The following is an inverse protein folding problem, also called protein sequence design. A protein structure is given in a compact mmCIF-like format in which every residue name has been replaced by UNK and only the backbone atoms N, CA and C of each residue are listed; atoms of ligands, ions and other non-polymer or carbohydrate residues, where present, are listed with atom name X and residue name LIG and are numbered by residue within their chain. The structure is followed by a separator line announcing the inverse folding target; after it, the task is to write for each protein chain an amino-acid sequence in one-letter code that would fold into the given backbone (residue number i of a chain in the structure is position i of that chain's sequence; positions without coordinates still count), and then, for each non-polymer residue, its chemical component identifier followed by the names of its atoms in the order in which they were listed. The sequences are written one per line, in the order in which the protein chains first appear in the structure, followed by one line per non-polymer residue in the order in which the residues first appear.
data_IF_643394900672
#
_entry.id   IF_643394900672
#
_cell.length_a   1.000
_cell.length_b   1.000
_cell.length_c   1.000
_cell.angle_alpha   90.00
_cell.angle_beta   90.00
_cell.angle_gamma   90.00
#
_symmetry.space_group_name_H-M   'P 1'
#
loop_
_entity.id
_entity.type
_entity.pdbx_description
1 polymer ?
#
# COMPACT_ATOMS: atom_id res chain seq x y z
N UNK A 1 -31.59 3.70 -17.22
CA UNK A 1 -30.62 4.91 -17.21
C UNK A 1 -29.25 4.84 -16.20
N UNK A 2 -27.98 4.44 -17.12
CA UNK A 2 -26.53 4.03 -16.22
C UNK A 2 -26.39 4.63 -15.14
N UNK A 3 -26.13 4.75 -13.85
CA UNK A 3 -25.56 5.68 -13.07
C UNK A 3 -24.28 5.35 -12.81
N UNK A 4 -23.13 6.02 -13.41
CA UNK A 4 -21.82 5.73 -12.60
C UNK A 4 -21.60 7.01 -11.51
N UNK A 5 -21.16 6.26 -10.59
CA UNK A 5 -20.82 6.55 -9.00
C UNK A 5 -19.50 6.39 -8.81
N UNK A 6 -18.90 7.56 -8.88
CA UNK A 6 -17.25 7.86 -9.01
C UNK A 6 -17.66 8.60 -7.86
N UNK A 7 -17.20 7.71 -6.26
CA UNK A 7 -16.58 8.04 -5.26
C UNK A 7 -14.91 8.07 -4.93
N UNK A 8 -14.60 9.01 -4.68
CA UNK A 8 -13.87 9.93 -4.22
C UNK A 8 -13.17 9.24 -3.24
N UNK A 9 -12.66 8.53 -2.34
CA UNK A 9 -12.43 7.98 -1.22
C UNK A 9 -11.15 8.85 -0.45
N UNK A 10 -11.09 9.85 -0.33
CA UNK A 10 -9.91 10.58 1.09
C UNK A 10 -9.91 10.11 1.85
N UNK A 11 -8.85 9.34 1.96
CA UNK A 11 -8.07 8.67 3.41
C UNK A 11 -8.00 9.79 4.49
N UNK A 12 -8.73 10.17 5.14
CA UNK A 12 -8.39 10.68 6.39
C UNK A 12 -7.23 9.38 7.34
N UNK A 13 -6.26 8.97 7.13
CA UNK A 13 -5.88 8.25 7.92
C UNK A 13 -4.79 8.80 8.97
N UNK A 14 -5.42 9.02 9.80
CA UNK A 14 -4.49 9.52 10.92
C UNK A 14 -3.14 9.40 11.43
N UNK A 15 -2.18 10.08 10.66
CA UNK A 15 -1.12 10.62 11.23
C UNK A 15 -0.11 9.67 11.48
N UNK A 16 0.26 8.61 10.27
CA UNK A 16 1.42 7.97 10.49
C UNK A 16 2.16 8.05 9.11
N UNK A 17 3.75 7.92 8.59
CA UNK A 17 4.26 8.45 7.90
C UNK A 17 4.29 7.50 6.56
N UNK A 18 3.61 7.26 5.52
CA UNK A 18 3.58 6.47 4.79
C UNK A 18 5.16 7.08 3.88
N UNK A 19 6.31 6.31 4.01
CA UNK A 19 7.13 6.13 3.06
C UNK A 19 7.97 4.83 3.07
N UNK A 20 8.33 4.34 2.03
CA UNK A 20 8.61 4.61 1.05
C UNK A 20 9.11 2.35 0.71
N UNK A 21 7.42 2.00 -0.21
CA UNK A 21 7.39 0.71 -0.87
C UNK A 21 7.14 1.08 -2.12
N UNK A 22 7.61 0.96 -3.36
CA UNK A 22 6.81 1.35 -4.32
C UNK A 22 5.50 0.27 -4.55
N UNK A 23 4.85 1.40 -5.39
CA UNK A 23 3.68 0.53 -5.66
C UNK A 23 3.59 -0.14 -6.46
N UNK A 24 2.84 -1.17 -7.08
CA UNK A 24 2.92 -2.06 -7.75
C UNK A 24 2.26 -1.40 -8.98
N UNK A 25 2.81 -1.81 -10.24
CA UNK A 25 2.64 -1.31 -11.75
C UNK A 25 1.08 -1.11 -12.10
N UNK A 26 0.33 -2.18 -11.26
CA UNK A 26 -1.01 -2.08 -11.79
C UNK A 26 -1.66 -0.62 -10.77
N UNK A 27 -1.43 0.53 -9.69
CA UNK A 27 -2.29 1.16 -9.62
C UNK A 27 -1.89 2.67 -10.39
N UNK A 28 0.07 2.43 -11.11
CA UNK A 28 0.14 3.70 -12.37
C UNK A 28 -1.02 3.38 -13.39
N UNK A 29 -1.22 2.13 -13.76
CA UNK A 29 -1.82 1.87 -15.10
C UNK A 29 -3.75 2.27 -14.91
N UNK A 30 -4.33 2.74 -13.59
CA UNK A 30 -5.58 3.11 -13.21
C UNK A 30 -5.32 4.61 -14.12
N UNK A 31 -4.35 5.37 -13.96
CA UNK A 31 -4.22 6.82 -14.08
C UNK A 31 -3.47 7.02 -15.12
N UNK A 32 -3.30 6.25 -16.31
CA UNK A 32 -2.48 6.28 -17.62
C UNK A 32 -3.69 6.01 -18.57
N UNK A 33 -4.87 5.30 -18.33
CA UNK A 33 -5.51 5.06 -19.05
C UNK A 33 -6.54 5.52 -20.26
N UNK A 34 -6.45 6.53 -19.42
CA UNK A 34 -7.71 7.61 -20.29
C UNK A 34 -7.32 8.82 -21.33
N UNK A 35 -6.07 8.58 -21.50
CA UNK A 35 -5.35 9.72 -22.57
C UNK A 35 -4.96 8.67 -23.95
N UNK A 36 -5.20 8.20 -24.70
CA UNK A 36 -5.45 8.78 -25.79
C UNK A 36 -6.20 7.85 -27.14
N UNK A 37 -6.88 8.73 -27.69
CA UNK A 37 -7.43 8.00 -29.79
C UNK A 37 -8.75 7.45 -29.71
N UNK A 38 -9.71 8.82 -29.62
CA UNK A 38 -10.66 8.65 -30.85
C UNK A 38 -10.47 9.94 -31.68
N UNK A 39 -9.88 10.10 -32.83
CA UNK A 39 -9.81 11.64 -33.56
C UNK A 39 -11.39 12.28 -34.16
N UNK A 40 -11.13 12.93 -34.61
CA UNK A 40 -11.68 14.11 -35.58
C UNK A 40 -13.08 15.11 -34.89
N UNK A 41 -12.88 15.97 -34.70
CA UNK A 41 -13.30 17.51 -34.97
C UNK A 41 -12.45 18.48 -35.63
N UNK A 42 -13.07 19.21 -36.90
CA UNK A 42 -11.77 20.35 -37.68
C UNK A 42 -12.29 21.33 -36.85
N UNK A 43 -10.87 22.28 -37.28
CA UNK A 43 -10.45 23.64 -36.07
C UNK A 43 -11.80 24.46 -36.45
N UNK A 44 -12.83 24.56 -35.39
CA UNK A 44 -13.56 25.86 -35.39
C UNK A 44 -12.47 27.35 -34.40
N UNK A 45 -11.98 27.98 -35.25
CA UNK A 45 -11.51 29.05 -34.67
C UNK A 45 -12.53 29.84 -33.86
N UNK A 46 -12.89 30.24 -33.12
CA UNK A 46 -13.67 30.71 -32.12
C UNK A 46 -12.62 31.39 -31.17
N UNK A 47 -11.68 33.00 -31.63
CA UNK A 47 -12.18 33.78 -30.62
C UNK A 47 -11.87 33.69 -29.03
N UNK A 48 -10.28 33.86 -28.85
CA UNK A 48 -9.97 34.17 -27.37
C UNK A 48 -10.92 35.47 -27.00
N UNK A 49 -12.05 35.16 -26.11
CA UNK A 49 -12.93 36.17 -25.63
C UNK A 49 -13.25 35.72 -23.95
N UNK A 50 -12.03 36.26 -23.58
CA UNK A 50 -12.48 36.05 -21.78
C UNK A 50 -13.84 36.81 -21.14
N UNK A 51 -15.10 35.52 -21.40
CA UNK A 51 -16.54 36.40 -21.16
C UNK A 51 -16.93 35.45 -19.83
N UNK A 52 -16.61 35.61 -19.26
CA UNK A 52 -17.55 35.07 -17.62
C UNK A 52 -18.02 33.89 -17.33
N UNK A 53 -17.98 32.65 -16.93
CA UNK A 53 -18.38 31.61 -16.30
C UNK A 53 -18.99 32.30 -14.73
N UNK A 54 -20.65 32.42 -14.83
CA UNK A 54 -20.94 33.07 -13.89
C UNK A 54 -20.41 32.09 -12.33
N UNK A 55 -20.80 32.74 -11.24
CA UNK A 55 -20.63 31.99 -10.13
C UNK A 55 -21.90 31.22 -10.04
N UNK A 56 -23.09 31.44 -9.94
CA UNK A 56 -24.42 31.40 -9.98
C UNK A 56 -24.36 29.59 -10.45
N UNK A 57 -23.81 29.16 -11.57
CA UNK A 57 -23.77 27.57 -11.88
C UNK A 57 -23.33 26.57 -11.21
N UNK A 58 -22.22 26.42 -10.27
CA UNK A 58 -21.18 26.48 -9.04
C UNK A 58 -22.06 26.46 -7.82
N UNK A 59 -22.66 27.43 -7.82
CA UNK A 59 -23.50 27.55 -6.78
C UNK A 59 -25.30 26.86 -6.78
N UNK A 60 -25.51 27.01 -7.98
CA UNK A 60 -26.59 25.66 -7.88
C UNK A 60 -26.44 24.77 -8.50
N UNK A 61 -25.88 23.96 -8.83
CA UNK A 61 -25.22 22.85 -8.49
C UNK A 61 -24.62 22.65 -7.34
N UNK A 62 -23.98 23.14 -6.51
CA UNK A 62 -23.78 22.80 -4.97
C UNK A 62 -25.34 22.99 -4.62
N UNK A 63 -25.97 23.71 -4.43
CA UNK A 63 -27.36 23.74 -4.03
C UNK A 63 -28.43 22.70 -4.74
N UNK A 64 -28.33 22.28 -5.86
CA UNK A 64 -28.56 21.20 -6.35
C UNK A 64 -28.64 19.64 -5.55
N UNK A 65 -27.31 19.85 -5.28
CA UNK A 65 -26.93 18.66 -4.41
C UNK A 65 -27.09 18.72 -3.31
N UNK A 66 -26.43 19.55 -2.45
CA UNK A 66 -27.48 19.63 -1.36
C UNK A 66 -29.00 19.67 -0.91
N UNK A 67 -29.78 19.99 -1.87
CA UNK A 67 -31.01 19.69 -2.06
C UNK A 67 -31.42 18.12 -2.03
N UNK A 68 -30.76 17.45 -2.85
CA UNK A 68 -30.74 16.56 -3.48
C UNK A 68 -30.41 15.72 -2.10
N UNK A 69 -29.07 16.37 -1.19
CA UNK A 69 -29.45 15.25 0.56
C UNK A 69 -29.74 16.06 1.35
N UNK A 70 -30.36 17.04 1.29
CA UNK A 70 -31.68 17.64 2.07
C UNK A 70 -33.01 17.22 1.85
N UNK A 71 -33.75 16.63 0.98
CA UNK A 71 -34.73 15.97 0.68
C UNK A 71 -34.42 14.64 0.77
N UNK A 72 -33.65 13.67 1.74
CA UNK A 72 -33.70 12.58 1.64
C UNK A 72 -33.75 12.73 3.55
N UNK A 73 -33.63 13.84 3.94
CA UNK A 73 -33.44 14.25 5.19
C UNK A 73 -34.44 14.68 6.35
N UNK A 74 -35.92 14.49 5.64
CA UNK A 74 -36.68 14.30 6.39
C UNK A 74 -36.91 13.42 7.53
N UNK A 75 -36.13 12.91 8.35
CA UNK A 75 -36.21 12.39 9.88
C UNK A 75 -37.27 12.92 10.68
N UNK A 76 -38.24 11.83 10.61
CA UNK A 76 -39.90 11.39 11.10
C UNK A 76 -38.54 11.38 12.54
N UNK A 77 -39.36 11.92 13.50
CA UNK A 77 -38.67 11.52 14.91
C UNK A 77 -38.48 9.89 15.04
N UNK A 78 -37.35 9.64 15.23
CA UNK A 78 -36.89 8.65 15.90
C UNK A 78 -36.48 7.81 14.85
N UNK A 79 -36.19 7.79 13.46
CA UNK A 79 -35.84 7.31 12.59
C UNK A 79 -34.16 7.60 12.44
N UNK A 80 -33.43 6.39 11.72
CA UNK A 80 -32.36 6.87 11.54
C UNK A 80 -31.40 6.50 9.92
N UNK A 81 -30.69 7.20 9.54
CA UNK A 81 -30.26 7.09 7.84
C UNK A 81 -29.54 6.11 7.83
N UNK A 82 -29.68 5.09 6.66
CA UNK A 82 -28.90 3.80 6.56
C UNK A 82 -27.96 4.65 5.63
N UNK A 83 -27.48 5.56 4.76
CA UNK A 83 -26.82 6.21 4.15
C UNK A 83 -25.50 6.56 5.33
N UNK A 84 -26.13 7.61 6.25
CA UNK A 84 -25.68 7.57 7.71
C UNK A 84 -24.66 7.26 8.24
N UNK A 85 -25.74 6.09 8.17
CA UNK A 85 -24.92 4.56 9.04
C UNK A 85 -24.08 3.83 8.57
N UNK A 86 -23.83 3.60 6.99
CA UNK A 86 -23.28 3.40 6.32
C UNK A 86 -21.61 3.70 6.22
N UNK A 87 -21.47 5.12 5.98
CA UNK A 87 -20.44 6.09 6.12
C UNK A 87 -19.66 6.10 7.62
N UNK A 88 -20.73 5.73 8.65
CA UNK A 88 -19.98 5.97 10.00
C UNK A 88 -19.00 4.43 9.91
N UNK A 89 -19.96 3.28 9.38
CA UNK A 89 -18.94 1.69 9.55
C UNK A 89 -17.98 2.15 8.42
N UNK A 90 -18.20 2.51 7.42
CA UNK A 90 -16.76 2.51 6.50
C UNK A 90 -15.39 2.91 7.24
N UNK A 91 -16.06 4.25 7.98
CA UNK A 91 -14.75 5.12 8.76
C UNK A 91 -14.27 4.42 9.96
N UNK A 92 -15.11 3.70 10.64
CA UNK A 92 -14.51 3.25 11.94
C UNK A 92 -15.52 1.89 12.05
N UNK A 93 -14.80 0.57 11.88
CA UNK A 93 -16.38 -0.30 11.83
C UNK A 93 -16.66 -0.48 12.98
N UNK A 94 -18.20 -0.89 13.31
CA UNK A 94 -18.96 -0.76 14.34
C UNK A 94 -20.23 0.25 14.80
N UNK A 95 -19.05 1.75 14.42
CA UNK A 95 -20.45 2.81 14.57
C UNK A 95 -21.41 3.28 13.89
N UNK A 96 -21.59 2.69 12.65
CA UNK A 96 -23.19 2.78 12.19
C UNK A 96 -23.93 1.84 12.47
N UNK A 97 -23.55 0.64 13.15
CA UNK A 97 -24.11 -0.11 14.05
C UNK A 97 -24.96 0.19 15.23
N UNK A 98 -23.72 1.29 16.00
CA UNK A 98 -24.13 1.55 17.04
C UNK A 98 -25.21 3.10 16.97
N UNK A 99 -24.76 3.72 16.02
CA UNK A 99 -26.06 4.77 15.65
C UNK A 99 -27.39 4.09 15.33
N UNK A 100 -27.14 2.79 14.50
CA UNK A 100 -28.93 1.98 14.55
C UNK A 100 -29.05 1.61 16.04
N UNK A 101 -28.75 1.60 17.24
CA UNK A 101 -28.35 0.80 18.31
C UNK A 101 -28.46 -0.41 18.44
N UNK A 102 -27.33 -1.05 17.33
CA UNK A 102 -27.52 -2.22 17.68
C UNK A 102 -25.93 -2.69 17.85
N UNK A 103 -25.71 -2.70 19.84
CA UNK A 103 -24.52 -2.42 20.46
C UNK A 103 -23.26 -3.67 20.38
N UNK A 104 -24.38 -5.17 20.35
CA UNK A 104 -23.90 -6.34 20.37
C UNK A 104 -22.65 -6.56 18.34
N UNK A 105 -23.35 -6.01 17.57
CA UNK A 105 -22.96 -5.87 16.02
C UNK A 105 -21.79 -4.94 16.20
N UNK A 106 -21.88 -3.68 16.61
CA UNK A 106 -20.87 -2.69 17.27
C UNK A 106 -19.70 -3.05 17.43
N UNK A 107 -19.92 -3.47 18.28
CA UNK A 107 -19.08 -4.43 18.98
C UNK A 107 -18.51 -5.60 18.58
N UNK A 108 -18.54 -6.83 17.95
CA UNK A 108 -18.44 -7.45 17.28
C UNK A 108 -17.48 -7.03 15.68
N UNK A 109 -17.97 -5.83 15.20
CA UNK A 109 -17.14 -5.25 14.09
C UNK A 109 -15.87 -4.54 14.83
N UNK A 110 -16.01 -3.66 16.02
CA UNK A 110 -15.15 -3.24 16.58
C UNK A 110 -14.03 -3.92 16.80
N UNK A 111 -14.11 -5.34 17.83
CA UNK A 111 -13.42 -6.25 18.26
C UNK A 111 -12.50 -7.09 17.23
N UNK A 112 -13.12 -7.26 16.21
CA UNK A 112 -12.21 -7.80 14.70
C UNK A 112 -11.61 -6.90 14.51
N UNK A 113 -11.80 -5.60 14.40
CA UNK A 113 -11.12 -4.80 13.76
C UNK A 113 -9.82 -4.88 14.73
N UNK A 114 -9.76 -4.48 15.84
CA UNK A 114 -8.63 -4.01 16.83
C UNK A 114 -7.86 -5.27 16.52
N UNK A 115 -8.85 -6.38 16.32
CA UNK A 115 -7.74 -7.75 16.35
C UNK A 115 -6.71 -7.66 15.43
N UNK A 116 -7.43 -7.52 13.73
CA UNK A 116 -7.04 -7.26 12.79
C UNK A 116 -5.37 -6.57 13.06
N UNK A 117 -5.78 -5.63 12.89
CA UNK A 117 -4.76 -4.16 13.40
C UNK A 117 -4.06 -4.29 14.17
N UNK A 118 -4.04 -5.16 15.04
CA UNK A 118 -3.23 -5.55 15.89
C UNK A 118 -2.50 -6.36 15.43
N UNK A 119 -2.77 -7.58 14.99
CA UNK A 119 -2.09 -8.49 13.96
C UNK A 119 -1.71 -7.95 12.95
N UNK A 120 -1.67 -7.08 11.73
CA UNK A 120 -0.92 -6.19 11.15
C UNK A 120 0.15 -5.39 11.62
N UNK A 121 0.32 -4.65 12.76
CA UNK A 121 1.26 -4.06 13.21
C UNK A 121 2.14 -5.12 14.14
N UNK A 122 1.71 -6.24 14.55
CA UNK A 122 2.53 -7.32 14.85
C UNK A 122 3.34 -7.70 13.68
N UNK A 123 2.64 -8.34 12.56
CA UNK A 123 3.52 -9.11 11.73
C UNK A 123 4.62 -8.03 10.89
N UNK A 124 3.92 -6.68 11.04
CA UNK A 124 4.54 -5.54 10.09
C UNK A 124 6.25 -5.33 11.30
N UNK A 125 6.01 -4.92 12.17
CA UNK A 125 7.05 -5.45 13.37
C UNK A 125 8.04 -6.19 13.01
N UNK A 126 7.59 -7.72 13.01
CA UNK A 126 8.35 -8.52 13.04
C UNK A 126 8.90 -8.69 11.61
N UNK A 127 8.44 -8.41 10.44
CA UNK A 127 8.97 -8.21 9.38
C UNK A 127 10.34 -7.48 9.23
N UNK A 128 9.89 -5.98 9.80
CA UNK A 128 10.96 -4.54 10.11
C UNK A 128 11.83 -5.17 11.00
N UNK A 129 12.14 -6.22 12.08
CA UNK A 129 13.07 -6.91 13.19
C UNK A 129 13.77 -7.96 11.85
N UNK A 130 13.30 -8.84 11.18
CA UNK A 130 14.03 -9.51 10.21
C UNK A 130 14.65 -8.56 9.02
N UNK A 131 14.22 -7.72 8.75
CA UNK A 131 14.94 -6.58 7.50
C UNK A 131 16.03 -5.74 8.01
N UNK A 132 15.92 -5.56 9.63
CA UNK A 132 17.01 -5.25 10.41
C UNK A 132 18.14 -6.22 10.31
N UNK A 133 17.94 -7.40 11.08
CA UNK A 133 18.79 -8.38 10.90
C UNK A 133 19.35 -9.16 9.65
N UNK A 134 18.95 -8.98 8.83
CA UNK A 134 19.30 -9.07 6.93
C UNK A 134 20.74 -8.12 6.80
N UNK A 135 19.94 -6.51 6.77
CA UNK A 135 20.72 -5.63 6.52
C UNK A 135 22.16 -5.87 7.05
N UNK A 136 22.10 -5.99 8.61
CA UNK A 136 23.45 -5.96 9.54
C UNK A 136 23.75 -7.21 9.18
N UNK A 137 23.42 -8.24 8.63
CA UNK A 137 24.24 -9.24 8.19
C UNK A 137 25.18 -9.06 7.11
N UNK A 138 24.24 -8.02 6.05
CA UNK A 138 25.30 -7.32 4.84
C UNK A 138 26.38 -6.53 4.94
N UNK A 139 25.94 -5.89 6.09
CA UNK A 139 26.59 -4.81 6.68
C UNK A 139 28.04 -5.02 7.18
N UNK A 140 27.64 -6.41 7.78
CA UNK A 140 28.65 -7.15 8.07
C UNK A 140 29.91 -8.13 7.50
N UNK A 141 29.05 -8.44 6.57
CA UNK A 141 29.60 -10.10 5.67
C UNK A 141 29.94 -9.21 4.41
N UNK A 142 29.36 -8.32 3.97
CA UNK A 142 29.72 -8.00 2.31
C UNK A 142 30.46 -6.35 2.21
N UNK A 143 31.46 -6.64 1.43
CA UNK A 143 32.96 -5.89 1.56
C UNK A 143 32.66 -4.40 0.13
N UNK A 144 32.16 -3.46 0.07
CA UNK A 144 31.88 -2.71 -1.16
C UNK A 144 33.05 -3.04 -1.54
N UNK A 145 34.28 -2.66 -0.97
CA UNK A 145 35.89 -2.49 -1.48
C UNK A 145 36.36 -4.12 -2.06
N UNK A 146 36.13 -5.22 -1.52
CA UNK A 146 35.81 -5.98 -2.54
C UNK A 146 35.35 -5.99 -3.96
N UNK A 147 34.19 -5.66 -3.86
CA UNK A 147 33.36 -5.41 -5.31
C UNK A 147 34.19 -4.55 -5.79
N UNK A 148 34.52 -3.33 -5.34
CA UNK A 148 35.50 -2.13 -6.66
C UNK A 148 36.84 -2.65 -6.51
N UNK A 149 37.25 -3.68 -5.94
CA UNK A 149 38.52 -4.55 -6.38
C UNK A 149 38.28 -5.50 -7.60
N UNK A 150 37.04 -5.93 -7.79
CA UNK A 150 36.61 -6.94 -8.72
C UNK A 150 36.45 -6.00 -9.95
N UNK A 151 35.98 -4.78 -9.59
CA UNK A 151 35.54 -3.77 -10.64
C UNK A 151 36.60 -3.56 -11.64
N UNK A 152 37.55 -3.33 -10.51
CA UNK A 152 38.97 -2.93 -11.02
C UNK A 152 40.17 -3.89 -12.00
N UNK A 153 40.09 -5.34 -11.45
CA UNK A 153 40.57 -6.21 -11.95
C UNK A 153 40.24 -6.51 -13.37
N UNK A 154 38.70 -6.49 -13.27
CA UNK A 154 38.01 -6.93 -14.68
C UNK A 154 38.47 -5.71 -15.78
N UNK A 155 38.69 -4.22 -15.31
CA UNK A 155 39.07 -3.31 -16.16
C UNK A 155 40.31 -3.34 -16.63
N UNK A 156 41.52 -3.70 -15.65
CA UNK A 156 43.10 -3.92 -15.73
C UNK A 156 42.88 -5.07 -17.06
N UNK A 157 42.24 -6.25 -16.40
CA UNK A 157 42.33 -7.28 -17.11
C UNK A 157 42.04 -7.50 -18.50
N UNK A 158 40.79 -6.54 -19.03
CA UNK A 158 40.45 -6.02 -20.70
C UNK A 158 41.29 -5.07 -20.86
N UNK A 159 42.42 -4.42 -20.75
CA UNK A 159 43.26 -3.68 -20.72
C UNK A 159 42.59 -2.24 -21.22
N UNK A 160 41.35 -2.22 -20.37
CA UNK A 160 40.42 -0.75 -20.60
C UNK A 160 40.73 -0.04 -19.35
N UNK A 161 41.11 0.09 -18.31
CA UNK A 161 41.21 0.64 -17.50
C UNK A 161 42.19 2.02 -17.97
N UNK A 162 41.70 2.94 -18.05
CA UNK A 162 41.97 4.27 -18.21
C UNK A 162 42.65 4.97 -16.96
N UNK A 163 42.62 5.06 -16.16
CA UNK A 163 43.11 5.38 -14.64
C UNK A 163 44.69 5.06 -14.25
N UNK A 164 45.25 5.95 -13.66
CA UNK A 164 46.11 5.39 -12.74
C UNK A 164 46.50 3.75 -12.61
N UNK A 165 47.53 3.26 -12.47
CA UNK A 165 47.77 2.08 -11.59
C UNK A 165 47.69 1.69 -10.40
N UNK A 166 46.25 1.37 -9.86
CA UNK A 166 46.65 1.15 -8.40
C UNK A 166 47.12 -0.38 -7.72
N UNK A 167 47.08 0.45 -6.54
CA UNK A 167 48.29 -0.86 -5.88
C UNK A 167 46.59 -1.90 -5.20
N UNK A 168 46.98 -3.14 -5.16
CA UNK A 168 46.41 -3.94 -5.10
C UNK A 168 47.65 -5.16 -3.55
N UNK A 169 46.41 -5.13 -2.45
CA UNK A 169 47.11 -6.03 -1.93
C UNK A 169 47.44 -8.16 -2.13
N UNK A 170 48.28 -8.45 -1.64
CA UNK A 170 48.73 -9.88 -1.87
C UNK A 170 46.97 -10.79 -2.28
N UNK A 171 46.03 -10.57 -1.93
CA UNK A 171 45.09 -11.01 -2.11
C UNK A 171 44.21 -9.75 -3.61
N UNK A 172 44.67 -9.35 -4.15
CA UNK A 172 44.40 -8.22 -5.10
C UNK A 172 43.17 -7.53 -4.50
N UNK A 173 43.14 -6.84 -3.41
CA UNK A 173 42.31 -6.30 -2.60
C UNK A 173 42.85 -4.79 -2.70
N UNK A 174 42.00 -3.81 -3.11
CA UNK A 174 42.53 -2.08 -3.00
C UNK A 174 42.00 -1.66 -2.09
N UNK A 175 42.87 -0.79 -1.65
CA UNK A 175 43.00 0.15 0.00
C UNK A 175 41.46 1.19 -0.15
N UNK A 176 40.99 1.01 0.93
CA UNK A 176 39.88 1.93 0.69
C UNK A 176 40.05 3.25 0.59
N UNK A 177 41.00 3.74 0.36
CA UNK A 177 41.76 5.36 -0.26
C UNK A 177 42.03 5.30 -1.85
N UNK A 178 42.31 4.25 -2.27
CA UNK A 178 41.93 4.14 -3.50
C UNK A 178 40.83 4.04 -4.30
N UNK A 179 39.87 3.37 -3.41
CA UNK A 179 38.35 3.05 -3.66
C UNK A 179 38.11 5.00 -3.61
N UNK A 180 37.99 5.17 -2.49
CA UNK A 180 37.06 6.45 -2.52
C UNK A 180 37.81 7.33 -3.29
N UNK A 181 39.24 7.65 -3.75
CA UNK A 181 40.00 8.36 -4.73
C UNK A 181 39.59 8.55 -6.53
N UNK A 182 39.12 6.95 -6.53
CA UNK A 182 38.79 6.48 -7.60
C UNK A 182 36.72 5.92 -8.14
N UNK A 183 36.33 6.23 -7.58
CA UNK A 183 35.19 5.95 -7.21
C UNK A 183 34.14 6.35 -8.05
N UNK A 184 34.37 7.32 -8.89
CA UNK A 184 33.39 7.76 -9.70
C UNK A 184 34.39 7.11 -11.30
N UNK A 185 35.19 6.73 -11.87
CA UNK A 185 35.88 6.06 -12.33
C UNK A 185 35.68 4.53 -12.45
N UNK A 186 35.39 3.98 -11.28
CA UNK A 186 34.88 2.80 -10.84
C UNK A 186 33.49 2.71 -11.51
N UNK A 187 32.53 3.36 -10.99
CA UNK A 187 31.35 3.62 -11.28
C UNK A 187 31.25 3.81 -12.38
N UNK A 188 31.96 4.57 -13.68
CA UNK A 188 31.54 4.72 -14.79
C UNK A 188 31.83 2.98 -15.72
N UNK A 189 33.07 2.34 -14.86
CA UNK A 189 33.55 0.83 -15.36
C UNK A 189 32.41 -0.02 -15.01
N UNK A 190 31.84 -0.09 -14.10
CA UNK A 190 30.51 -0.51 -13.64
C UNK A 190 29.24 -0.46 -14.46
N UNK A 191 29.56 0.64 -14.79
CA UNK A 191 28.21 1.02 -16.02
C UNK A 191 28.71 0.80 -17.98
N UNK A 192 29.83 1.27 -17.83
CA UNK A 192 29.96 1.30 -19.43
C UNK A 192 31.51 -0.18 -19.49
N UNK A 193 31.69 -0.62 -18.72
CA UNK A 193 32.69 -1.79 -18.97
C UNK A 193 32.39 -2.82 -20.13
N UNK A 194 31.22 -3.04 -20.25
CA UNK A 194 30.86 -4.17 -21.07
C UNK A 194 31.32 -5.42 -20.81
N UNK A 195 30.91 -5.54 -19.63
CA UNK A 195 31.84 -6.83 -19.38
C UNK A 195 30.70 -7.66 -19.44
N UNK A 196 30.29 -9.06 -19.65
CA UNK A 196 28.86 -10.33 -19.43
C UNK A 196 29.28 -10.27 -17.79
N UNK A 197 27.62 -9.71 -17.75
CA UNK A 197 27.41 -9.63 -15.60
C UNK A 197 26.95 -8.46 -15.36
N UNK A 198 27.04 -7.58 -15.80
CA UNK A 198 27.14 -6.04 -15.36
C UNK A 198 26.00 -5.69 -16.20
N UNK A 199 24.69 -5.26 -15.45
CA UNK A 199 23.28 -5.58 -15.77
C UNK A 199 23.24 -4.08 -15.07
N UNK A 200 23.21 -4.30 -13.81
CA UNK A 200 23.07 -3.38 -12.74
C UNK A 200 24.12 -2.42 -12.35
N UNK A 201 24.10 -1.46 -11.52
CA UNK A 201 24.68 -0.88 -11.04
C UNK A 201 24.32 -0.36 -9.24
N UNK A 202 25.82 -0.61 -8.36
CA UNK A 202 25.51 -0.40 -7.00
C UNK A 202 25.14 0.60 -6.55
N UNK A 203 23.33 1.04 -5.80
CA UNK A 203 23.24 2.13 -5.13
C UNK A 203 24.23 2.74 -4.53
N UNK A 204 24.59 3.96 -4.60
CA UNK A 204 25.47 5.03 -3.71
C UNK A 204 25.08 5.17 -2.25
N UNK A 205 23.66 4.69 -2.03
CA UNK A 205 22.96 4.89 -0.51
C UNK A 205 22.68 3.36 -0.12
N UNK A 206 22.89 2.78 1.15
CA UNK A 206 22.17 1.66 1.79
C UNK A 206 21.20 1.86 1.75
N UNK A 207 19.87 1.63 0.61
CA UNK A 207 18.58 1.62 0.68
C UNK A 207 18.33 0.30 0.58
N UNK A 208 16.50 -0.24 0.49
CA UNK A 208 16.12 -1.29 0.64
C UNK A 208 16.85 -1.48 -1.15
N UNK A 209 17.00 -1.13 -2.26
CA UNK A 209 17.61 -1.42 -3.43
C UNK A 209 18.85 -1.77 -3.07
N UNK A 210 19.60 -1.45 -2.71
CA UNK A 210 21.02 -1.82 -2.43
C UNK A 210 21.34 -3.51 -2.11
N UNK A 211 20.43 -3.75 -1.04
CA UNK A 211 20.95 -4.94 0.02
C UNK A 211 19.88 -5.76 -1.16
N UNK A 212 18.64 -5.86 -1.71
CA UNK A 212 17.81 -6.37 -3.00
C UNK A 212 19.11 -6.64 -4.37
N UNK A 213 19.89 -5.54 -4.67
CA UNK A 213 21.09 -5.55 -5.64
C UNK A 213 22.16 -6.93 -4.95
N UNK A 214 23.44 -6.52 -4.16
CA UNK A 214 23.82 -7.65 -3.85
C UNK A 214 23.54 -9.07 -3.10
N UNK A 215 22.28 -9.34 -3.91
CA UNK A 215 21.82 -10.52 -3.27
C UNK A 215 21.10 -11.15 -4.67
N UNK A 216 20.34 -10.30 -5.47
CA UNK A 216 19.47 -10.59 -7.03
C UNK A 216 20.42 -11.48 -7.81
N UNK A 217 21.72 -10.10 -7.85
CA UNK A 217 22.72 -10.54 -8.63
C UNK A 217 23.77 -10.76 -8.21
N UNK A 218 23.49 -12.07 -7.51
CA UNK A 218 25.23 -12.76 -7.19
C UNK A 218 25.96 -12.94 -8.24
N UNK A 219 26.13 -13.44 -9.82
CA UNK A 219 26.71 -13.15 -10.41
C UNK A 219 27.97 -11.93 -10.59
N UNK A 220 27.02 -10.98 -10.40
CA UNK A 220 27.56 -9.57 -10.52
C UNK A 220 27.87 -8.76 -8.95
N UNK A 221 27.43 -9.47 -8.40
CA UNK A 221 27.61 -8.55 -6.85
C UNK A 221 28.22 -9.69 -5.69
N UNK A 222 28.08 -10.84 -5.81
CA UNK A 222 28.38 -11.74 -5.39
C UNK A 222 29.87 -11.83 -4.96
N UNK A 223 30.54 -11.18 -5.46
CA UNK A 223 32.32 -11.10 -5.12
C UNK A 223 32.24 -10.17 -3.65
N UNK A 224 31.46 -8.94 -3.15
CA UNK A 224 31.74 -8.97 -2.49
C UNK A 224 31.16 -9.39 -1.02
N UNK A 225 30.77 -10.60 -1.06
CA UNK A 225 30.87 -11.78 0.12
C UNK A 225 32.07 -11.91 0.72
N UNK A 226 32.31 -11.76 1.34
CA UNK A 226 33.61 -11.83 2.44
C UNK A 226 34.48 -13.35 2.77
N UNK A 227 33.56 -14.17 3.15
CA UNK A 227 33.32 -15.53 3.12
C UNK A 227 33.77 -15.90 2.10
N UNK A 228 33.90 -16.07 0.87
CA UNK A 228 34.61 -16.51 -0.50
C UNK A 228 36.40 -16.70 -0.93
N UNK A 229 36.51 -15.40 0.25
CA UNK A 229 38.30 -15.63 0.22
C UNK A 229 39.15 -14.89 -0.52
N UNK A 230 39.55 -15.96 -1.35
CA UNK A 230 40.67 -15.53 -2.38
C UNK A 230 39.85 -16.11 -3.83
N UNK A 231 38.79 -16.48 -3.46
CA UNK A 231 37.26 -17.08 -4.96
C UNK A 231 36.84 -15.93 -5.28
N UNK A 232 37.46 -15.02 -6.29
CA UNK A 232 36.72 -13.72 -6.91
C UNK A 232 35.99 -14.69 -7.99
N UNK A 233 36.01 -14.96 -8.24
CA UNK A 233 35.31 -15.99 -9.58
C UNK A 233 33.25 -17.25 -9.23
N UNK A 234 33.74 -17.08 -7.86
CA UNK A 234 32.86 -18.48 -7.57
C UNK A 234 31.45 -18.38 -7.88
N UNK A 235 30.77 -16.94 -8.13
CA UNK A 235 29.62 -16.47 -8.67
C UNK A 235 29.47 -16.47 -10.06
N UNK A 236 30.67 -16.44 -10.72
CA UNK A 236 30.80 -16.07 -12.14
C UNK A 236 29.98 -17.27 -13.20
N UNK A 237 30.23 -18.79 -12.62
CA UNK A 237 29.57 -19.74 -13.08
C UNK A 237 28.25 -19.75 -12.74
N UNK A 238 26.85 -19.58 -13.40
CA UNK A 238 25.74 -19.82 -12.71
C UNK A 238 25.35 -21.02 -11.95
N UNK A 239 26.45 -22.48 -12.38
CA UNK A 239 25.87 -23.58 -11.61
C UNK A 239 26.06 -23.35 -9.95
N UNK A 240 26.52 -22.47 -9.47
CA UNK A 240 27.10 -21.67 -7.77
C UNK A 240 25.62 -21.30 -7.36
N UNK A 241 24.45 -21.03 -8.36
CA UNK A 241 23.75 -20.69 -7.41
C UNK A 241 22.44 -21.94 -7.03
N UNK A 242 22.66 -22.87 -7.16
CA UNK A 242 22.47 -24.05 -6.35
C UNK A 242 22.93 -24.51 -5.52
N UNK A 243 24.74 -24.17 -5.19
CA UNK A 243 24.78 -24.34 -4.08
C UNK A 243 25.75 -23.18 -3.29
N UNK A 244 24.65 -22.17 -2.71
CA UNK A 244 24.66 -21.17 -2.24
C UNK A 244 25.96 -21.38 -0.87
N UNK A 245 27.05 -20.48 -0.54
CA UNK A 245 27.75 -19.73 0.87
C UNK A 245 27.00 -19.77 1.75
N UNK A 246 27.59 -19.97 2.58
CA UNK A 246 26.59 -19.82 4.60
C UNK A 246 26.51 -18.49 4.69
N UNK A 247 26.76 -17.55 4.30
CA UNK A 247 26.15 -16.43 4.19
C UNK A 247 25.31 -16.23 3.44
N UNK A 248 25.71 -15.68 2.21
CA UNK A 248 24.38 -15.74 1.42
C UNK A 248 23.25 -16.86 1.55
N UNK A 249 23.41 -18.47 1.90
CA UNK A 249 22.07 -18.94 2.32
C UNK A 249 21.48 -18.74 3.46
N UNK A 250 22.65 -18.28 4.17
CA UNK A 250 21.96 -17.18 5.86
C UNK A 250 21.17 -15.77 5.63
N UNK A 251 21.23 -15.56 5.08
CA UNK A 251 20.72 -13.88 4.23
C UNK A 251 19.41 -14.44 3.28
N UNK A 252 19.77 -14.99 2.26
CA UNK A 252 18.51 -15.62 1.77
C UNK A 252 17.23 -15.92 2.64
N UNK A 253 17.48 -17.03 3.71
CA UNK A 253 16.59 -17.34 4.96
C UNK A 253 16.04 -16.43 5.70
N UNK A 254 16.88 -15.37 5.95
CA UNK A 254 16.25 -14.52 6.72
C UNK A 254 15.42 -12.79 6.08
N UNK A 255 15.30 -13.11 4.68
CA UNK A 255 15.08 -11.91 3.58
C UNK A 255 13.77 -12.92 3.14
N UNK A 256 13.88 -14.10 3.13
CA UNK A 256 12.32 -15.05 3.23
C UNK A 256 11.81 -14.72 4.13
N UNK A 257 12.28 -14.77 5.37
CA UNK A 257 10.89 -14.87 7.05
C UNK A 257 10.69 -13.26 6.74
N UNK A 258 11.79 -12.41 6.41
CA UNK A 258 10.78 -10.95 6.47
C UNK A 258 9.72 -10.75 5.42
N UNK A 259 9.92 -11.78 4.05
CA UNK A 259 8.96 -11.17 3.41
C UNK A 259 7.86 -12.18 3.76
N UNK A 260 7.75 -13.36 4.35
CA UNK A 260 6.50 -14.05 4.83
C UNK A 260 5.88 -13.12 6.00
N UNK A 261 6.89 -12.80 7.03
CA UNK A 261 5.74 -11.64 7.88
C UNK A 261 5.19 -10.16 6.67
N UNK A 262 5.42 -9.89 5.97
CA UNK A 262 5.17 -8.77 4.87
C UNK A 262 4.17 -9.23 4.84
N UNK A 263 4.05 -10.50 3.92
CA UNK A 263 2.90 -11.02 2.81
C UNK A 263 1.82 -11.59 3.62
N UNK A 264 2.00 -11.51 5.29
CA UNK A 264 0.66 -11.53 6.51
C UNK A 264 0.39 -10.89 6.64
N UNK A 265 1.05 -9.32 6.86
CA UNK A 265 0.66 -8.00 7.07
C UNK A 265 -0.03 -7.80 5.73
N UNK A 266 0.07 -7.86 5.17
CA UNK A 266 -0.19 -7.84 3.57
C UNK A 266 -1.83 -8.16 3.50
N UNK A 267 -1.90 -9.60 4.00
CA UNK A 267 -2.88 -10.20 3.72
C UNK A 267 -3.83 -9.35 5.14
N UNK A 268 -3.26 -9.40 5.98
CA UNK A 268 -4.44 -8.52 7.08
C UNK A 268 -4.77 -7.36 6.77
N UNK A 269 -3.94 -6.36 6.24
CA UNK A 269 -4.66 -5.47 5.85
C UNK A 269 -5.58 -5.61 4.56
N UNK A 270 -5.44 -6.67 3.39
CA UNK A 270 -7.13 -6.99 2.57
C UNK A 270 -7.98 -7.40 3.50
N UNK A 271 -7.77 -8.03 4.73
CA UNK A 271 -9.08 -8.12 5.82
C UNK A 271 -9.70 -7.22 6.05
N UNK A 272 -9.23 -6.24 6.84
CA UNK A 272 -9.58 -5.21 7.53
C UNK A 272 -10.00 -4.10 6.24
N UNK A 273 -9.74 -4.31 5.03
CA UNK A 273 -10.70 -3.65 3.81
C UNK A 273 -11.63 -4.25 3.99
N UNK A 274 -11.84 -5.67 3.78
CA UNK A 274 -13.42 -6.30 3.93
C UNK A 274 -13.84 -6.34 5.21
N UNK A 275 -13.12 -6.07 6.49
CA UNK A 275 -14.40 -5.90 7.61
C UNK A 275 -14.84 -4.20 7.57
N UNK A 276 -14.53 -3.51 7.48
CA UNK A 276 -15.25 -1.78 6.97
C UNK A 276 -16.05 -2.20 5.46
N UNK A 277 -15.59 -3.23 4.46
CA UNK A 277 -17.16 -2.43 3.77
C UNK A 277 -18.34 -3.61 4.35
N UNK A 278 -17.73 -4.70 4.98
CA UNK A 278 -19.07 -5.26 5.39
C UNK A 278 -19.66 -5.09 6.52
N UNK A 279 -18.73 -4.79 7.55
CA UNK A 279 -19.18 -3.09 8.25
C UNK A 279 -19.95 -2.25 8.36
N UNK A 280 -20.26 -1.41 6.66
CA UNK A 280 -20.76 -0.49 6.13
C UNK A 280 -22.09 -0.70 5.60
N UNK A 281 -22.32 -2.22 4.97
CA UNK A 281 -23.12 -2.75 4.58
C UNK A 281 -24.08 -2.74 5.73
N UNK A 282 -23.46 -3.74 6.47
CA UNK A 282 -24.26 -4.35 7.55
C UNK A 282 -24.81 -2.69 7.89
N UNK A 283 -24.30 -2.08 8.43
CA UNK A 283 -24.69 -0.93 9.23
C UNK A 283 -26.12 -0.21 8.34
N UNK A 284 -26.42 -0.34 7.34
CA UNK A 284 -27.27 0.26 6.22
C UNK A 284 -28.44 -0.87 6.59
N UNK A 285 -28.28 -1.90 6.58
CA UNK A 285 -29.35 -2.67 6.68
C UNK A 285 -29.62 -3.05 7.93
N UNK A 286 -28.91 -2.87 8.79
CA UNK A 286 -29.07 -2.46 10.52
C UNK A 286 -30.21 -1.13 10.69
N UNK A 287 -29.83 -0.17 10.08
CA UNK A 287 -30.41 1.03 9.92
C UNK A 287 -31.19 1.10 9.43
N UNK A 288 -31.81 0.15 8.32
CA UNK A 288 -32.87 -0.43 7.39
C UNK A 288 -34.17 -1.04 8.49
N UNK A 289 -33.63 -1.51 8.86
CA UNK A 289 -34.22 -2.71 10.23
C UNK A 289 -34.67 -1.97 11.50
N UNK A 290 -34.39 -1.09 11.75
CA UNK A 290 -33.89 -0.33 13.05
C UNK A 290 -35.66 0.25 12.72
N UNK A 291 -35.18 1.03 11.54
CA UNK A 291 -36.59 1.84 10.88
C UNK A 291 -37.97 1.18 10.81
N UNK A 292 -38.04 0.05 10.35
CA UNK A 292 -39.11 -1.42 9.87
C UNK A 292 -39.78 -1.03 11.09
N UNK A 293 -38.76 -1.54 12.28
CA UNK A 293 -39.26 -1.70 13.88
C UNK A 293 -39.45 -0.32 13.87
N UNK A 294 -39.89 0.52 13.92
CA UNK A 294 -40.56 2.06 14.48
C UNK A 294 -41.46 2.64 13.96
N UNK A 295 -41.81 1.87 13.03
CA UNK A 295 -43.45 1.77 12.64
C UNK A 295 -44.23 0.93 13.11
N UNK A 296 -44.09 0.03 14.10
CA UNK A 296 -45.15 -1.11 14.08
C UNK A 296 -45.94 0.13 16.01
N UNK A 297 -46.57 0.37 15.71
CA UNK A 297 -47.43 1.35 17.08
C UNK A 297 -48.62 0.01 17.40
N UNK A 298 -48.35 0.07 19.22
CA UNK A 298 -49.37 -0.09 19.72
C UNK A 298 -50.45 0.92 20.11
N UNK A 299 -51.74 1.22 20.16
CA UNK A 299 -52.30 1.70 20.47
C UNK A 299 -53.57 1.22 21.42
N UNK A 300 -54.15 1.58 22.50
CA UNK A 300 -54.90 1.38 23.20
C UNK A 300 -55.72 2.73 23.37
N UNK A 301 -57.56 1.99 23.07
CA UNK A 301 -58.39 3.51 23.28
C UNK A 301 -59.32 2.55 23.63
N UNK A 302 -59.95 3.18 24.49
CA UNK A 302 -61.36 2.71 25.88
C UNK A 302 -62.48 3.34 24.78
N UNK A 303 -63.44 2.77 24.55
CA UNK A 303 -65.01 2.94 23.93
C UNK A 303 -65.97 2.96 24.77
N UNK A 304 -66.69 3.40 24.73
CA UNK A 304 -67.86 3.09 25.83
C UNK A 304 -68.96 2.79 24.64
N UNK A 305 -69.43 1.29 24.67
CA UNK A 305 -70.73 1.24 24.20
C UNK A 305 -71.28 0.27 24.68
N UNK A 306 -72.80 0.37 24.49
CA UNK A 306 -73.86 -0.18 25.65
C UNK A 306 -73.95 0.17 27.20
N UNK A 307 -73.48 1.12 27.17
CA UNK A 307 -73.09 1.27 28.57
C UNK A 307 -72.12 0.90 29.79
N UNK A 308 -71.19 0.01 28.89
CA UNK A 308 -69.65 -0.51 29.13
C UNK A 308 -68.65 0.19 28.73
N UNK A 309 -67.48 0.68 29.42
CA UNK A 309 -66.45 0.68 29.06
C UNK A 309 -65.74 -0.41 28.60
N UNK A 310 -65.47 -0.54 27.04
CA UNK A 310 -64.45 -1.56 26.94
C UNK A 310 -63.71 -1.05 26.37
N UNK A 311 -61.82 -1.88 27.00
CA UNK A 311 -60.61 -1.43 26.48
C UNK A 311 -60.83 -2.18 25.12
N UNK A 312 -60.25 -1.02 24.43
CA UNK A 312 -59.53 -2.21 22.61
C UNK A 312 -58.13 -1.79 22.59
N UNK A 313 -57.67 -3.01 22.42
CA UNK A 313 -56.11 -3.11 21.80
C UNK A 313 -55.95 -2.80 20.30
N UNK A 314 -55.51 -2.23 19.69
CA UNK A 314 -54.98 -2.07 18.33
C UNK A 314 -53.52 -2.61 17.74
N UNK A 315 -53.13 -3.04 17.21
CA UNK A 315 -51.82 -3.18 16.41
C UNK A 315 -51.78 -2.56 15.31
N UNK A 316 -51.25 -1.11 14.51
CA UNK A 316 -51.58 -0.91 13.48
C UNK A 316 -50.29 -1.18 12.77
N UNK A 317 -50.67 -1.77 11.54
CA UNK A 317 -49.30 -1.81 10.68
C UNK A 317 -49.57 -1.16 9.96
N UNK A 318 -48.25 -0.18 9.48
CA UNK A 318 -48.86 0.60 7.89
C UNK A 318 -47.83 -0.25 6.93
N UNK A 319 -48.09 0.06 6.03
CA UNK A 319 -46.94 -1.17 4.59
C UNK A 319 -46.65 -0.39 4.07
#
# INVERSE_FOLDING_TARGET
MNIRISLFFGFIILGLPLFAGEQPAAFRAALLTTGKDAAAVKPLMVNNRADWYEPAAKTELLNEMRLHFQTQESTEEGTKSPALSALFSAVVPGAGQAYAKSYWKAAAFAMAEVLLVAGYISYQSRGDAKDREMRALADSRWDEKRYWSKVYKLATDNNDWDGPPLQTDANGLLSQSDVDANIDRLRYWESNGNYYGFTHVLPTTKTQQYYEMIYKYLIQFGVGWQELGNDWNYYDNPSSLNNLTDDVARYKTIRNQSNDFYHTAVTLSWVVLVNHLGSAIDAALTAKNYNQKLHVRLYGQSRYYAGRVMPMYGLQFNW
#
